data_IF_194901800931
#
_entry.id   IF_194901800931
#
_cell.length_a   1.000
_cell.length_b   1.000
_cell.length_c   1.000
_cell.angle_alpha   90.00
_cell.angle_beta   90.00
_cell.angle_gamma   90.00
#
_symmetry.space_group_name_H-M   'P 1'
#
loop_
_entity.id
_entity.type
_entity.pdbx_description
1 polymer ?
#
# COMPACT_ATOMS: atom_id res chain seq x y z
N UNK A 1 2.57 -24.09 -13.49
CA UNK A 1 3.21 -22.97 -12.51
C UNK A 1 3.43 -22.36 -13.55
N UNK A 2 3.00 -20.90 -13.37
CA UNK A 2 3.54 -19.43 -13.67
C UNK A 2 4.09 -18.95 -13.06
N UNK A 3 4.93 -18.20 -14.01
CA UNK A 3 6.55 -17.71 -12.84
C UNK A 3 6.02 -15.78 -13.46
N UNK A 4 5.60 -15.72 -11.66
CA UNK A 4 5.58 -14.10 -11.59
C UNK A 4 6.81 -13.36 -11.60
N UNK A 5 7.32 -11.87 -11.76
CA UNK A 5 8.43 -11.37 -11.54
C UNK A 5 7.90 -9.79 -11.36
N UNK A 6 6.94 -9.80 -11.59
CA UNK A 6 6.45 -8.01 -11.33
C UNK A 6 4.61 -8.10 -11.74
N UNK A 7 4.41 -6.77 -11.48
CA UNK A 7 2.10 -6.65 -11.60
C UNK A 7 2.64 -6.34 -13.06
N UNK A 8 1.42 -6.72 -13.83
CA UNK A 8 1.31 -6.21 -15.35
C UNK A 8 1.04 -4.64 -15.22
N UNK A 9 1.50 -3.55 -15.83
CA UNK A 9 1.12 -2.39 -15.90
C UNK A 9 -0.51 -2.26 -15.94
N UNK A 10 -1.05 -2.33 -16.77
CA UNK A 10 -2.78 -2.51 -17.39
C UNK A 10 -3.36 -3.73 -17.23
N UNK A 11 -4.59 -3.70 -16.64
CA UNK A 11 -5.34 -5.12 -16.85
C UNK A 11 -6.45 -4.46 -18.26
N UNK A 12 -6.64 -5.56 -19.04
CA UNK A 12 -7.37 -5.38 -19.97
C UNK A 12 -9.18 -5.34 -19.52
N UNK A 13 -9.89 -4.68 -19.85
CA UNK A 13 -11.48 -4.53 -19.41
C UNK A 13 -12.15 -5.80 -20.40
N UNK A 14 -12.96 -6.03 -19.10
CA UNK A 14 -13.73 -7.08 -19.81
C UNK A 14 -13.74 -8.44 -20.09
N UNK A 15 -12.53 -8.87 -19.15
CA UNK A 15 -11.79 -10.29 -18.86
C UNK A 15 -12.53 -10.71 -17.24
N UNK A 16 -12.94 -11.99 -17.46
CA UNK A 16 -12.93 -12.68 -15.73
C UNK A 16 -11.74 -12.07 -14.74
N UNK A 17 -12.16 -11.77 -13.87
CA UNK A 17 -10.99 -11.81 -12.65
C UNK A 17 -11.21 -12.72 -11.63
N UNK A 18 -10.00 -13.43 -11.46
CA UNK A 18 -9.83 -14.32 -10.71
C UNK A 18 -9.09 -13.76 -9.44
N UNK A 19 -8.90 -14.03 -8.45
CA UNK A 19 -8.05 -13.70 -7.11
C UNK A 19 -7.13 -14.85 -7.02
N UNK A 20 -5.91 -14.22 -6.61
CA UNK A 20 -5.08 -15.09 -5.71
C UNK A 20 -4.98 -14.32 -4.09
N UNK A 21 -6.01 -15.20 -3.68
CA UNK A 21 -5.68 -14.72 -1.93
C UNK A 21 -4.21 -15.09 -1.61
N UNK A 22 -4.25 -13.80 -0.42
CA UNK A 22 -2.51 -13.78 -0.16
C UNK A 22 -2.56 -13.04 1.54
N UNK A 23 -2.39 -13.51 2.89
CA UNK A 23 -2.27 -12.82 3.36
C UNK A 23 -0.60 -11.49 3.62
N UNK A 24 -0.93 -10.35 4.07
CA UNK A 24 0.09 -9.02 3.64
C UNK A 24 1.56 -9.54 4.26
N UNK A 25 2.01 -10.88 5.17
CA UNK A 25 2.79 -11.20 5.51
C UNK A 25 3.83 -11.80 4.43
N UNK A 26 3.29 -13.08 3.37
CA UNK A 26 3.51 -13.61 2.41
C UNK A 26 3.60 -12.68 1.26
N UNK A 27 2.52 -11.31 1.20
CA UNK A 27 2.35 -10.21 0.02
C UNK A 27 4.15 -9.60 0.02
N UNK A 28 4.47 -9.49 1.17
CA UNK A 28 5.50 -8.72 1.44
C UNK A 28 6.77 -9.32 0.78
N UNK A 29 6.97 -10.91 0.85
CA UNK A 29 8.13 -11.66 0.54
C UNK A 29 8.32 -11.37 -0.73
N UNK A 30 9.61 -11.63 -1.34
CA UNK A 30 10.12 -11.87 -2.92
C UNK A 30 9.97 -12.97 -3.37
N UNK A 31 9.97 -14.16 -2.72
CA UNK A 31 9.30 -15.37 -3.62
C UNK A 31 8.85 -16.40 -2.91
N UNK A 32 7.56 -16.41 -3.26
CA UNK A 32 6.51 -17.16 -2.57
C UNK A 32 5.96 -18.03 -3.85
N UNK A 33 4.96 -19.05 -3.33
CA UNK A 33 3.69 -19.52 -3.88
C UNK A 33 2.72 -19.25 -3.52
N UNK A 34 1.76 -19.46 -4.52
CA UNK A 34 0.00 -18.90 -4.31
C UNK A 34 -0.61 -19.86 -5.31
N UNK A 35 -2.03 -19.90 -4.86
CA UNK A 35 -3.20 -20.55 -5.70
C UNK A 35 -3.88 -19.46 -6.28
N UNK A 36 -4.81 -19.57 -7.66
CA UNK A 36 -6.00 -18.88 -7.90
C UNK A 36 -6.95 -19.45 -7.10
N UNK A 37 -8.10 -18.59 -7.11
CA UNK A 37 -9.66 -19.76 -6.58
C UNK A 37 -9.94 -20.46 -7.83
N UNK A 38 -9.41 -20.91 -8.68
CA UNK A 38 -9.76 -21.64 -10.09
C UNK A 38 -8.86 -22.52 -9.82
N UNK A 39 -7.61 -22.85 -9.02
CA UNK A 39 -6.82 -23.64 -8.92
C UNK A 39 -5.65 -23.86 -9.80
N UNK A 40 -5.27 -22.29 -10.26
CA UNK A 40 -4.19 -22.18 -11.07
C UNK A 40 -2.90 -21.86 -10.58
N UNK A 41 -1.95 -22.55 -10.37
CA UNK A 41 -0.61 -22.24 -9.21
C UNK A 41 0.29 -21.27 -9.84
N UNK A 42 0.36 -20.21 -9.32
CA UNK A 42 1.45 -19.33 -9.63
C UNK A 42 2.63 -19.66 -8.74
N UNK A 43 4.11 -19.19 -9.19
CA UNK A 43 5.25 -18.82 -8.35
C UNK A 43 5.85 -17.60 -9.06
N UNK A 44 6.37 -16.81 -7.30
CA UNK A 44 6.31 -15.47 -7.32
C UNK A 44 8.04 -15.61 -7.18
N UNK A 45 8.85 -14.56 -8.19
CA UNK A 45 9.92 -14.23 -7.91
C UNK A 45 10.47 -12.84 -7.84
N UNK A 46 10.05 -12.27 -7.24
CA UNK A 46 9.63 -10.53 -7.25
C UNK A 46 10.75 -9.63 -7.50
N UNK A 47 10.70 -8.88 -8.66
CA UNK A 47 11.38 -7.81 -8.32
C UNK A 47 11.55 -6.70 -7.93
N UNK A 48 9.99 -6.12 -7.50
CA UNK A 48 9.16 -5.30 -6.81
C UNK A 48 7.79 -5.91 -6.11
N UNK A 49 7.56 -5.17 -5.43
CA UNK A 49 6.62 -5.64 -4.53
C UNK A 49 5.13 -5.62 -5.06
N UNK A 50 4.22 -6.51 -4.72
CA UNK A 50 3.03 -6.42 -5.05
C UNK A 50 2.06 -5.66 -3.91
N UNK A 51 1.17 -5.38 -4.40
CA UNK A 51 0.01 -4.82 -4.20
C UNK A 51 -1.58 -5.49 -3.80
N UNK A 52 -2.27 -5.28 -3.19
CA UNK A 52 -3.55 -5.47 -3.25
C UNK A 52 -4.35 -4.81 -4.51
N UNK A 53 -5.14 -5.66 -5.49
CA UNK A 53 -5.45 -5.21 -7.05
C UNK A 53 -4.49 -5.53 -8.04
N UNK A 54 -3.18 -5.77 -7.43
CA UNK A 54 -2.56 -5.96 -8.83
C UNK A 54 -2.85 -7.03 -9.59
N UNK A 55 -3.04 -6.94 -10.82
CA UNK A 55 -2.95 -7.88 -11.83
C UNK A 55 -1.53 -8.55 -12.04
N UNK A 56 -1.69 -9.55 -12.33
CA UNK A 56 -0.15 -10.37 -12.28
C UNK A 56 -0.07 -11.98 -13.65
N UNK A 57 -1.53 -12.14 -14.27
CA UNK A 57 -1.27 -12.76 -15.03
C UNK A 57 -2.32 -12.80 -15.71
N UNK A 58 -2.41 -12.82 -17.18
CA UNK A 58 -3.62 -12.53 -18.24
C UNK A 58 -3.94 -13.61 -19.00
N UNK A 59 -4.77 -14.00 -19.36
CA UNK A 59 -5.36 -14.98 -21.15
C UNK A 59 -6.02 -14.49 -21.35
N UNK A 60 -6.38 -14.54 -22.30
CA UNK A 60 -7.25 -14.15 -23.72
C UNK A 60 -8.57 -13.50 -23.14
N UNK A 61 -9.40 -14.40 -22.03
CA UNK A 61 -10.63 -14.32 -21.32
C UNK A 61 -10.58 -14.20 -19.62
N UNK A 62 -9.19 -14.10 -19.27
CA UNK A 62 -9.34 -14.19 -17.86
C UNK A 62 -7.89 -13.39 -17.14
N UNK A 63 -8.26 -12.32 -16.10
CA UNK A 63 -6.84 -11.75 -15.10
C UNK A 63 -6.80 -12.40 -14.24
N UNK A 64 -5.68 -12.41 -13.42
CA UNK A 64 -5.66 -12.94 -12.34
C UNK A 64 -4.69 -11.92 -11.59
N UNK A 65 -5.49 -11.96 -10.56
CA UNK A 65 -5.03 -10.53 -9.60
C UNK A 65 -4.95 -10.48 -8.08
N UNK A 66 -4.16 -9.82 -7.24
CA UNK A 66 -4.17 -10.17 -5.87
C UNK A 66 -5.02 -10.00 -5.22
N UNK A 67 -5.41 -10.95 -4.28
CA UNK A 67 -6.57 -10.35 -2.91
C UNK A 67 -5.57 -10.63 -1.92
N UNK A 68 -5.32 -9.31 -1.12
CA UNK A 68 -4.85 -9.09 -0.04
C UNK A 68 -5.95 -9.57 1.41
N UNK A 69 -5.88 -10.67 2.15
CA UNK A 69 -6.71 -11.44 3.00
C UNK A 69 -6.85 -9.85 4.29
N UNK A 70 -8.47 -9.47 4.47
CA UNK A 70 -8.75 -9.29 5.76
C UNK A 70 -7.92 -9.39 6.97
N UNK A 71 -7.06 -8.71 7.59
CA UNK A 71 -6.79 -9.14 9.26
C UNK A 71 -7.31 -8.24 10.18
N UNK A 72 -7.42 -8.41 11.42
CA UNK A 72 -8.17 -7.54 12.67
C UNK A 72 -7.00 -6.47 13.14
N UNK A 73 -8.34 -5.42 13.00
CA UNK A 73 -6.84 -4.13 12.84
C UNK A 73 -8.14 -3.37 14.09
N UNK A 74 -7.57 -2.17 14.61
CA UNK A 74 -8.26 -1.13 15.61
C UNK A 74 -8.33 0.00 14.13
N UNK A 75 -10.00 0.70 13.61
CA UNK A 75 -10.21 1.62 13.52
C UNK A 75 -10.23 3.10 13.87
N UNK A 76 -9.43 3.59 14.16
CA UNK A 76 -9.67 5.39 15.18
C UNK A 76 -9.74 6.69 14.42
N UNK A 77 -11.17 6.88 14.72
CA UNK A 77 -11.80 7.95 13.70
C UNK A 77 -10.95 9.33 14.43
N UNK A 78 -11.07 10.19 13.55
CA UNK A 78 -9.96 11.20 13.50
C UNK A 78 -11.26 12.67 14.06
N UNK A 79 -10.70 13.27 15.25
CA UNK A 79 -11.65 14.40 15.53
C UNK A 79 -10.81 15.26 15.21
N UNK A 80 -9.86 15.39 14.38
CA UNK A 80 -9.03 16.92 13.90
C UNK A 80 -7.55 16.43 14.20
N UNK A 81 -6.57 17.49 13.77
CA UNK A 81 -5.39 17.29 13.25
C UNK A 81 -4.48 17.29 14.01
N UNK A 82 -5.10 18.11 15.49
CA UNK A 82 -3.92 17.96 16.52
C UNK A 82 -4.25 16.71 16.95
N UNK A 83 -5.45 15.90 17.50
CA UNK A 83 -5.83 14.21 17.86
C UNK A 83 -5.07 13.69 16.42
N UNK A 84 -5.16 13.55 15.62
CA UNK A 84 -4.39 12.96 14.45
C UNK A 84 -2.44 12.86 14.58
N UNK A 85 -2.41 14.30 14.75
CA UNK A 85 -0.86 13.88 15.18
C UNK A 85 -0.48 13.34 16.39
N UNK A 86 -0.96 13.46 17.66
CA UNK A 86 -0.83 13.14 18.88
C UNK A 86 -1.01 11.42 18.44
N UNK A 87 -1.80 10.81 18.16
CA UNK A 87 -2.07 9.24 17.34
C UNK A 87 -1.09 8.84 16.49
N UNK A 88 -0.68 9.30 15.48
CA UNK A 88 0.46 9.25 14.43
C UNK A 88 1.78 8.71 15.61
N UNK A 89 1.80 10.44 16.24
CA UNK A 89 3.24 10.07 16.91
C UNK A 89 2.82 8.94 17.71
N UNK A 90 2.05 8.65 18.79
CA UNK A 90 2.03 6.91 19.68
C UNK A 90 2.29 6.01 19.05
N UNK A 91 1.25 5.72 18.11
CA UNK A 91 1.86 4.54 17.02
C UNK A 91 2.78 4.71 16.46
N UNK A 92 3.58 5.90 16.21
CA UNK A 92 5.38 5.65 15.70
C UNK A 92 5.91 5.06 16.86
N UNK A 93 6.04 5.68 17.92
CA UNK A 93 6.73 5.72 19.14
C UNK A 93 6.54 4.08 19.45
N UNK A 94 5.40 3.32 19.31
CA UNK A 94 5.58 2.08 19.58
C UNK A 94 6.29 1.15 18.62
N UNK A 95 6.35 1.81 17.68
CA UNK A 95 6.79 0.86 16.24
C UNK A 95 6.02 0.27 15.02
N UNK A 96 4.70 0.29 15.64
CA UNK A 96 3.46 -0.39 14.92
C UNK A 96 3.25 0.38 13.14
N UNK A 97 3.01 -0.07 12.72
CA UNK A 97 2.49 0.26 11.30
C UNK A 97 1.05 1.05 11.19
N UNK A 98 0.56 1.98 10.89
CA UNK A 98 -0.86 2.52 10.36
C UNK A 98 -1.15 2.73 8.74
N UNK A 99 -2.37 2.91 8.64
CA UNK A 99 -2.95 2.98 7.34
C UNK A 99 -3.19 4.20 7.62
N UNK A 100 -3.83 5.22 7.04
CA UNK A 100 -4.29 6.82 6.47
C UNK A 100 -5.48 6.51 5.83
N UNK A 101 -6.70 6.87 6.30
CA UNK A 101 -7.61 7.51 5.08
C UNK A 101 -8.72 8.60 5.67
N UNK A 102 -9.71 8.58 4.74
CA UNK A 102 -10.96 9.65 5.46
C UNK A 102 -11.51 9.23 6.45
N UNK A 103 -11.25 7.59 6.53
CA UNK A 103 -12.10 6.84 7.76
C UNK A 103 -11.26 7.25 9.24
N UNK A 104 -9.91 7.16 9.39
CA UNK A 104 -9.06 7.57 10.29
C UNK A 104 -7.84 6.85 10.11
N UNK A 105 -7.37 6.26 11.16
CA UNK A 105 -6.34 5.48 11.63
C UNK A 105 -6.72 4.04 11.76
N UNK A 106 -5.86 3.66 10.59
CA UNK A 106 -6.12 2.10 10.80
C UNK A 106 -4.72 1.59 11.66
N UNK A 107 -4.54 0.67 12.48
CA UNK A 107 -3.46 -0.32 12.96
C UNK A 107 -4.27 -1.64 13.41
N UNK A 108 -2.53 -2.30 13.63
CA UNK A 108 -3.03 -4.00 13.26
C UNK A 108 -3.64 -3.88 14.93
N UNK A 109 -4.55 -4.97 15.08
CA UNK A 109 -4.73 -5.55 16.24
C UNK A 109 -3.71 -6.26 16.99
N UNK A 110 -3.20 -5.55 18.12
CA UNK A 110 -1.96 -5.60 18.43
C UNK A 110 -2.69 -5.38 20.48
N UNK A 111 -1.94 -6.21 21.74
CA UNK A 111 -2.39 -5.90 22.78
C UNK A 111 -1.55 -4.48 23.06
N UNK A 112 -0.67 -4.47 22.35
CA UNK A 112 0.32 -3.29 23.41
C UNK A 112 -0.44 -1.47 22.63
N UNK A 113 -1.12 -1.92 21.37
CA UNK A 113 -1.85 -0.53 21.17
C UNK A 113 -2.92 -0.63 21.15
N UNK A 114 -4.05 -1.83 21.98
CA UNK A 114 -4.89 -1.63 22.73
C UNK A 114 -4.98 -1.01 23.83
N UNK A 115 -3.75 -1.71 24.75
CA UNK A 115 -3.53 -0.80 26.01
C UNK A 115 -3.08 0.89 26.43
N UNK A 116 -2.72 0.95 24.85
CA UNK A 116 -1.97 2.56 24.80
C UNK A 116 -3.37 3.01 24.60
N UNK A 117 -4.05 2.61 23.54
CA UNK A 117 -5.57 3.36 22.94
C UNK A 117 -6.53 3.01 24.67
N UNK A 118 -6.84 2.68 25.41
CA UNK A 118 -7.64 2.27 26.52
C UNK A 118 -7.14 3.74 27.47
N UNK A 119 -5.24 3.44 28.25
CA UNK A 119 -4.62 4.54 28.95
C UNK A 119 -5.14 6.28 28.54
N UNK A 120 -4.90 6.15 27.14
CA UNK A 120 -5.31 7.41 26.07
C UNK A 120 -7.08 7.54 26.32
N UNK A 121 -7.57 7.10 26.59
CA UNK A 121 -8.97 7.28 26.30
C UNK A 121 -9.31 7.57 25.07
N UNK A 122 -8.78 6.88 23.74
CA UNK A 122 -8.88 7.03 22.45
C UNK A 122 -10.24 5.55 21.91
N UNK A 123 -11.20 6.51 21.94
CA UNK A 123 -12.43 5.16 21.14
C UNK A 123 -12.30 5.09 20.01
N UNK A 124 -11.67 3.71 19.45
CA UNK A 124 -11.43 2.74 18.44
C UNK A 124 -12.68 1.89 18.27
N UNK A 125 -12.90 1.34 16.65
CA UNK A 125 -13.59 0.05 16.80
C UNK A 125 -12.48 -1.32 16.16
N UNK A 126 -13.48 -2.55 16.33
CA UNK A 126 -12.72 -3.53 15.68
C UNK A 126 -12.88 -3.96 14.61
N UNK A 127 -11.89 -3.89 13.63
CA UNK A 127 -12.61 -4.10 12.06
C UNK A 127 -12.20 -5.28 11.48
N UNK A 128 -12.48 -5.97 10.31
CA UNK A 128 -11.60 -6.43 9.42
C UNK A 128 -11.36 -5.99 8.29
N UNK A 129 -9.91 -5.27 8.22
CA UNK A 129 -9.80 -4.87 6.65
C UNK A 129 -8.87 -5.04 5.94
N UNK A 130 -8.65 -4.45 4.89
CA UNK A 130 -7.29 -4.61 3.93
C UNK A 130 -6.44 -3.98 4.45
N UNK A 131 -5.31 -4.17 5.09
CA UNK A 131 -4.14 -3.58 5.91
C UNK A 131 -3.08 -3.25 5.24
N UNK A 132 -2.74 -2.21 4.49
CA UNK A 132 -1.85 -1.55 3.93
C UNK A 132 -1.33 -0.68 4.78
N UNK A 133 -0.27 -0.96 5.39
CA UNK A 133 0.19 0.41 5.94
C UNK A 133 1.52 1.60 5.15
N UNK A 134 1.22 2.78 5.77
CA UNK A 134 1.69 3.53 4.96
C UNK A 134 3.46 3.15 4.92
N UNK A 135 3.90 3.23 3.58
CA UNK A 135 5.32 3.22 3.38
C UNK A 135 6.25 4.24 3.66
N UNK A 136 7.52 3.78 4.37
CA UNK A 136 8.56 5.04 5.09
C UNK A 136 8.87 5.45 3.73
N UNK A 137 8.80 6.73 3.82
CA UNK A 137 9.45 7.44 2.32
C UNK A 137 8.37 8.66 1.96
N UNK A 138 8.69 10.25 2.22
CA UNK A 138 7.52 11.16 2.02
C UNK A 138 7.81 11.17 0.37
N UNK A 139 6.93 10.29 -0.60
CA UNK A 139 6.88 10.33 -2.27
C UNK A 139 6.03 12.02 -2.27
N UNK A 140 7.46 12.61 -2.47
CA UNK A 140 7.07 14.54 -3.21
C UNK A 140 6.15 13.70 -4.56
N UNK A 141 5.38 14.13 -5.01
CA UNK A 141 4.62 13.98 -6.01
C UNK A 141 5.35 15.26 -6.97
N UNK A 142 6.44 14.86 -7.42
CA UNK A 142 7.41 15.75 -8.17
C UNK A 142 6.00 16.05 -9.62
N UNK A 143 5.92 17.58 -8.95
CA UNK A 143 5.00 18.90 -9.70
C UNK A 143 6.38 18.62 -10.93
N UNK A 144 6.40 18.22 -12.29
CA UNK A 144 8.01 18.84 -13.03
C UNK A 144 7.49 20.25 -13.62
N UNK A 145 7.82 21.14 -13.15
CA UNK A 145 7.86 22.36 -13.69
C UNK A 145 9.39 22.64 -14.07
N UNK A 146 8.90 22.25 -15.30
CA UNK A 146 9.94 22.62 -16.38
C UNK A 146 10.42 23.97 -16.61
N UNK A 147 11.13 24.71 -15.78
CA UNK A 147 11.68 25.67 -15.92
C UNK A 147 13.22 25.43 -16.73
N UNK A 148 12.87 25.61 -18.28
CA UNK A 148 13.60 26.67 -18.97
C UNK A 148 14.51 27.54 -18.83
N UNK A 149 15.32 27.45 -18.70
CA UNK A 149 16.28 28.91 -18.28
C UNK A 149 17.05 28.54 -19.69
N UNK A 150 16.70 29.04 -20.36
CA UNK A 150 17.72 30.29 -21.93
C UNK A 150 18.68 31.01 -21.22
N UNK A 151 19.81 30.42 -21.25
CA UNK A 151 20.78 31.62 -20.77
C UNK A 151 20.93 32.28 -22.31
N UNK A 152 20.70 33.08 -22.58
CA UNK A 152 21.19 34.59 -23.49
C UNK A 152 22.83 34.54 -23.29
N UNK A 153 23.67 33.95 -23.70
CA UNK A 153 24.95 34.82 -24.17
C UNK A 153 25.02 36.16 -24.67
N UNK A 154 24.93 37.76 -24.39
CA UNK A 154 25.19 38.97 -25.17
C UNK A 154 26.54 38.75 -24.68
N UNK A 155 27.53 39.00 -25.73
CA UNK A 155 28.76 39.15 -25.59
C UNK A 155 28.59 40.43 -26.49
N UNK A 156 29.06 41.50 -25.77
CA UNK A 156 29.10 42.83 -26.75
C UNK A 156 29.98 43.81 -25.83
N UNK A 157 31.21 44.27 -26.74
CA UNK A 157 32.87 44.84 -26.30
C UNK A 157 32.01 45.99 -26.95
N UNK A 158 32.88 46.97 -25.87
CA UNK A 158 33.39 47.92 -26.44
C UNK A 158 33.39 49.41 -25.61
N UNK A 159 35.09 50.00 -25.34
CA UNK A 159 35.30 51.61 -25.15
C UNK A 159 35.55 51.10 -23.82
#
# INVERSE_FOLDING_TARGET
MNLITKALAHSHAGRAVIAVSVDRHKLARRRWRGVAADGTDFGFDLNESLNHGDCIYETDTTSYVIEQTAEDCFLIALKGAQQAAWIGWMVGNLHFKASFSDEGVLVQDDLAVEQMLDREHIHYDRVQRVFQPAKQGWHSHDHDHGHSHSLSDDNGHSH
#
